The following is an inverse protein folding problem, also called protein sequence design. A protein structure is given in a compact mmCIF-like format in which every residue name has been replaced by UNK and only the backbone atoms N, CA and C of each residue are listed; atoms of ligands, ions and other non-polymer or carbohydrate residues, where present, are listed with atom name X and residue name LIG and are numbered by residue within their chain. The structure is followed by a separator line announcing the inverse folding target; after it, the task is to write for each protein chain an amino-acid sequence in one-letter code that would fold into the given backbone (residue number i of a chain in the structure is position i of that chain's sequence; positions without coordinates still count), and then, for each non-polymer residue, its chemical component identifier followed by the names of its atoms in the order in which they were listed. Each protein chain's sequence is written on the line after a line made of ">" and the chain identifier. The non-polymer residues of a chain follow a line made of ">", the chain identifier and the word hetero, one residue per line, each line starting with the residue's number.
data_IF_918219737452
#
_entry.id   IF_918219737452
#
_cell.length_a   1.000
_cell.length_b   1.000
_cell.length_c   1.000
_cell.angle_alpha   90.00
_cell.angle_beta   90.00
_cell.angle_gamma   90.00
#
_symmetry.space_group_name_H-M   'P 1'
#
loop_
_entity.id
_entity.type
_entity.pdbx_description
1 polymer ?
#
# COMPACT_ATOMS: atom_id res chain seq x y z
N UNK A 1 -8.69 0.43 -7.38
CA UNK A 1 -7.77 -0.93 -7.99
C UNK A 1 -7.24 -1.21 -6.95
N UNK A 2 -6.39 -2.86 -6.07
CA UNK A 2 -6.05 -3.47 -5.05
C UNK A 2 -4.43 -2.77 -5.14
N UNK A 3 -3.66 -2.10 -4.10
CA UNK A 3 -2.68 -1.71 -4.12
C UNK A 3 -1.45 -2.97 -4.94
N UNK A 4 -1.93 -4.11 -4.73
CA UNK A 4 -1.24 -5.44 -5.13
C UNK A 4 -1.20 -5.58 -7.09
N UNK A 5 -2.19 -4.61 -7.77
CA UNK A 5 -2.06 -3.98 -9.18
C UNK A 5 -1.44 -3.35 -9.51
N UNK A 6 -0.51 -2.51 -8.49
CA UNK A 6 0.20 -1.57 -9.25
C UNK A 6 1.92 -1.49 -9.36
N UNK A 7 1.73 -1.37 -10.94
CA UNK A 7 3.02 -1.99 -11.53
C UNK A 7 4.17 -0.92 -10.67
N UNK A 8 5.28 -1.67 -11.18
CA UNK A 8 7.11 -0.45 -10.68
C UNK A 8 6.49 0.94 -11.69
N UNK A 9 6.27 1.84 -10.32
CA UNK A 9 6.76 3.44 -11.14
C UNK A 9 5.46 3.99 -10.95
N UNK A 10 4.82 3.09 -10.91
CA UNK A 10 2.91 3.57 -10.73
C UNK A 10 2.33 4.21 -9.46
N UNK A 11 1.91 5.08 -9.19
CA UNK A 11 1.07 5.88 -8.27
C UNK A 11 -0.42 5.29 -8.26
N UNK A 12 -0.87 5.73 -7.05
CA UNK A 12 -2.08 6.08 -6.51
C UNK A 12 -2.33 6.55 -5.30
N UNK A 13 -3.82 6.46 -5.28
CA UNK A 13 -4.34 7.42 -3.74
C UNK A 13 -4.68 6.60 -3.16
N UNK A 14 -4.78 6.28 -2.20
CA UNK A 14 -5.32 5.20 -0.90
C UNK A 14 -7.08 5.66 -0.80
N UNK A 15 -8.11 5.04 -1.16
CA UNK A 15 -9.52 4.93 -1.28
C UNK A 15 -9.96 4.65 -0.23
N UNK A 16 -9.73 3.04 -0.05
CA UNK A 16 -9.70 2.60 1.00
C UNK A 16 -8.81 1.14 1.84
N UNK A 17 -9.05 1.13 3.10
CA UNK A 17 -8.08 0.30 3.84
C UNK A 17 -9.43 -0.75 4.33
N UNK A 18 -9.22 -2.11 4.07
CA UNK A 18 -9.77 -3.21 4.40
C UNK A 18 -8.62 -4.50 5.42
N UNK A 19 -9.57 -4.90 6.44
CA UNK A 19 -9.09 -6.19 7.51
C UNK A 19 -9.31 -5.34 9.02
N UNK A 20 -8.53 -6.21 9.86
CA UNK A 20 -8.93 -6.22 11.18
C UNK A 20 -8.34 -4.83 11.77
N UNK A 21 -9.22 -3.92 12.42
CA UNK A 21 -8.86 -2.32 13.34
C UNK A 21 -7.12 -2.18 13.42
N UNK A 22 -7.01 -3.65 13.91
CA UNK A 22 -5.55 -3.83 14.48
C UNK A 22 -4.41 -3.80 13.24
N UNK A 23 -4.53 -4.46 12.33
CA UNK A 23 -3.94 -4.00 11.17
C UNK A 23 -4.26 -2.74 10.73
N UNK A 24 -5.23 -1.81 10.12
CA UNK A 24 -5.32 -0.97 9.92
C UNK A 24 -4.60 0.22 10.87
N UNK A 25 -5.00 0.03 12.25
CA UNK A 25 -3.96 0.90 12.92
C UNK A 25 -2.12 0.88 12.87
N UNK A 26 -1.84 -0.09 12.52
CA UNK A 26 -0.42 -0.47 12.29
C UNK A 26 -0.60 0.08 10.90
N UNK A 27 -0.68 0.14 9.58
CA UNK A 27 -0.47 0.83 8.67
C UNK A 27 -0.59 2.30 8.57
N UNK A 28 -1.40 2.38 9.64
CA UNK A 28 -1.84 4.05 9.87
C UNK A 28 -0.54 5.25 10.44
N UNK A 29 -0.06 4.05 10.98
CA UNK A 29 1.27 4.53 11.99
C UNK A 29 2.44 4.49 11.05
N UNK A 30 2.33 3.63 9.81
CA UNK A 30 3.37 3.71 8.41
C UNK A 30 3.31 4.80 7.43
N UNK A 31 2.16 5.29 7.63
CA UNK A 31 1.59 6.51 6.70
C UNK A 31 0.52 5.83 5.90
N UNK A 32 -0.05 4.72 5.53
CA UNK A 32 -0.49 4.17 5.28
C UNK A 32 -2.47 4.63 5.62
N UNK A 33 -2.50 5.95 5.31
CA UNK A 33 -4.23 6.14 5.46
C UNK A 33 -5.01 6.37 4.05
N UNK A 34 -6.21 6.36 4.23
CA UNK A 34 -7.02 6.87 3.45
C UNK A 34 -6.52 8.51 2.92
N UNK A 35 -6.92 8.41 1.50
CA UNK A 35 -6.10 9.90 1.40
C UNK A 35 -4.83 10.08 0.78
N UNK A 36 -3.98 8.55 1.31
CA UNK A 36 -2.28 9.12 1.31
C UNK A 36 -2.46 9.05 -0.66
N UNK A 37 -1.11 9.29 -0.64
CA UNK A 37 -0.52 8.91 -1.84
C UNK A 37 0.69 7.65 -1.76
N UNK A 38 0.65 6.87 -2.48
CA UNK A 38 1.29 5.78 -2.55
C UNK A 38 2.03 5.25 -4.02
N UNK A 39 3.25 5.02 -3.75
CA UNK A 39 4.36 4.68 -5.15
C UNK A 39 4.70 3.23 -5.18
N UNK A 40 4.12 2.10 -6.10
CA UNK A 40 5.01 1.13 -6.55
C UNK A 40 6.74 1.11 -6.32
N UNK A 41 7.41 0.96 -6.12
CA UNK A 41 8.95 1.14 -6.19
C UNK A 41 9.64 -0.23 -7.23
N UNK A 42 9.31 -1.49 -6.47
CA UNK A 42 10.08 -2.73 -6.82
C UNK A 42 9.17 -3.77 -6.20
N UNK A 43 9.20 -4.78 -6.67
CA UNK A 43 8.50 -6.24 -6.18
C UNK A 43 9.69 -7.32 -5.87
N UNK A 44 10.45 -7.93 -4.50
CA UNK A 44 11.25 -8.68 -4.09
C UNK A 44 10.83 -9.72 -3.06
N UNK A 45 11.24 -10.70 -4.12
CA UNK A 45 10.75 -12.31 -3.34
C UNK A 45 9.37 -12.44 -3.10
N UNK A 46 8.75 -11.70 -3.90
CA UNK A 46 7.11 -12.27 -3.50
C UNK A 46 6.36 -11.01 -2.76
N UNK A 47 7.12 -9.79 -2.27
CA UNK A 47 6.68 -8.61 -1.44
C UNK A 47 7.06 -7.41 -2.43
N UNK A 48 6.14 -6.84 -2.78
CA UNK A 48 5.73 -5.53 -3.28
C UNK A 48 6.19 -4.07 -1.92
N UNK A 49 7.41 -3.60 -2.65
CA UNK A 49 8.33 -2.23 -2.10
C UNK A 49 7.45 -0.98 -2.49
N UNK A 50 6.60 -0.53 -1.49
CA UNK A 50 5.85 0.92 -1.78
C UNK A 50 6.69 2.16 -1.38
N UNK A 51 6.58 2.72 -1.51
CA UNK A 51 6.92 3.94 -1.07
C UNK A 51 5.77 5.40 -0.84
N UNK A 52 5.86 5.87 1.08
CA UNK A 52 4.66 6.72 1.14
C UNK A 52 5.68 7.22 2.19
N UNK A 53 5.36 8.72 2.12
CA UNK A 53 5.33 9.83 2.52
C UNK A 53 7.28 10.05 2.98
N UNK A 54 7.48 9.38 1.96
CA UNK A 54 9.00 9.89 2.18
C UNK A 54 9.53 8.40 2.71
N UNK A 55 8.99 7.21 2.76
CA UNK A 55 9.91 6.29 3.52
C UNK A 55 8.61 5.10 2.60
N UNK A 56 9.63 3.80 2.80
CA UNK A 56 9.80 2.63 2.12
C UNK A 56 9.67 1.33 2.90
N UNK A 57 8.32 0.69 2.31
CA UNK A 57 8.01 -0.04 3.63
C UNK A 57 7.64 -1.85 2.44
N UNK A 58 7.62 -2.81 2.96
CA UNK A 58 7.56 -3.72 1.87
C UNK A 58 6.13 -4.53 2.87
N UNK A 59 5.24 -4.90 2.10
CA UNK A 59 4.08 -6.13 2.50
C UNK A 59 3.63 -7.01 1.48
N UNK A 60 3.34 -7.90 2.06
CA UNK A 60 2.85 -9.27 0.92
C UNK A 60 1.97 -9.09 0.39
N UNK A 61 1.82 -9.69 -0.94
CA UNK A 61 0.35 -9.58 -1.77
C UNK A 61 -1.07 -9.88 -0.96
N UNK A 62 -1.41 -10.49 -0.08
CA UNK A 62 -2.53 -10.51 0.92
C UNK A 62 -2.86 -9.20 1.44
N UNK A 63 -1.75 -8.49 2.10
CA UNK A 63 -1.79 -7.39 3.02
C UNK A 63 -2.20 -5.81 1.79
N UNK A 64 -1.72 -6.22 0.50
CA UNK A 64 -1.62 -5.18 -0.51
C UNK A 64 -3.08 -5.10 -0.95
N UNK A 65 -3.66 -6.22 -1.26
CA UNK A 65 -4.98 -6.50 -1.80
C UNK A 65 -5.75 -6.45 -1.04
N UNK A 66 -5.87 -5.56 0.43
CA UNK A 66 -6.51 -4.99 1.27
C UNK A 66 -6.35 -3.52 1.31
N UNK A 67 -5.98 -2.92 0.31
CA UNK A 67 -5.73 -1.88 -0.05
C UNK A 67 -6.07 -1.54 -1.05
N UNK A 68 -7.16 -0.43 -1.55
CA UNK A 68 -7.31 0.15 -2.12
C UNK A 68 -7.41 1.48 -2.93
N UNK A 69 -7.02 1.35 -4.42
CA UNK A 69 -6.48 2.56 -4.61
C UNK A 69 -7.21 3.35 -5.55
N UNK A 70 -7.77 4.85 -5.59
CA UNK A 70 -8.13 5.25 -6.80
C UNK A 70 -6.87 5.59 -7.81
N UNK A 71 -7.09 5.41 -9.13
CA UNK A 71 -6.34 5.57 -10.58
C UNK A 71 -6.79 6.22 -11.10
#
# INVERSE_FOLDING_TARGET
>A
MPLSMLQRGESGVVKSIHGKPKDIHHLADLGLVVGATVKAVNEVAGNLIIEVKGSRLAMNKVMANRIILEV
#
